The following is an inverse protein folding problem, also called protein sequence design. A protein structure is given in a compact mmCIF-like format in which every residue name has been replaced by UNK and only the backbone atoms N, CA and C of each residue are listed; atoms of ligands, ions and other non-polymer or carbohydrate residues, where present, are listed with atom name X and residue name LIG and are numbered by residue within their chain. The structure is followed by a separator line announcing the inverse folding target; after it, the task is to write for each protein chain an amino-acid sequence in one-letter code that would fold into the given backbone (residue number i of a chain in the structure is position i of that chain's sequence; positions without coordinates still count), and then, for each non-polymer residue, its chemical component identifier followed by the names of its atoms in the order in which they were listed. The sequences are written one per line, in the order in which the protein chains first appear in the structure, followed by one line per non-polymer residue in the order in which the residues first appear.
data_IF_566168681471
#
_entry.id   IF_566168681471
#
_cell.length_a   1.000
_cell.length_b   1.000
_cell.length_c   1.000
_cell.angle_alpha   90.00
_cell.angle_beta   90.00
_cell.angle_gamma   90.00
#
_symmetry.space_group_name_H-M   'P 1'
#
loop_
_entity.id
_entity.type
_entity.pdbx_description
1 polymer ?
#
# COMPACT_ATOMS: atom_id res chain seq x y z
N UNK A 1 -8.55 14.50 -67.91
CA UNK A 1 -8.02 14.88 -66.88
C UNK A 1 -8.97 14.46 -65.42
N UNK A 2 -8.59 13.26 -64.85
CA UNK A 2 -9.69 12.88 -63.80
C UNK A 2 -8.71 13.51 -62.66
N UNK A 3 -9.53 13.80 -61.58
CA UNK A 3 -9.17 14.53 -60.46
C UNK A 3 -9.11 13.24 -59.57
N UNK A 4 -7.54 13.34 -58.89
CA UNK A 4 -7.24 12.61 -57.91
C UNK A 4 -7.70 12.69 -56.48
N UNK A 5 -8.57 12.14 -56.48
CA UNK A 5 -9.69 11.97 -55.17
C UNK A 5 -8.53 12.05 -53.60
N UNK A 6 -7.89 13.01 -52.66
CA UNK A 6 -7.25 12.72 -51.70
C UNK A 6 -7.74 11.93 -50.92
N UNK A 7 -6.92 10.68 -50.60
CA UNK A 7 -7.81 9.45 -49.52
C UNK A 7 -7.51 10.16 -48.08
N UNK A 8 -8.69 10.36 -47.05
CA UNK A 8 -8.50 11.01 -45.66
C UNK A 8 -7.25 10.13 -45.08
N UNK A 9 -6.39 11.23 -44.29
CA UNK A 9 -4.85 10.44 -43.16
C UNK A 9 -5.52 10.06 -42.47
N UNK A 10 -5.62 8.58 -42.09
CA UNK A 10 -6.00 7.56 -41.06
C UNK A 10 -5.38 8.27 -40.05
N UNK A 11 -5.86 9.14 -39.26
CA UNK A 11 -5.21 9.56 -37.69
C UNK A 11 -5.07 8.19 -36.79
N UNK A 12 -3.23 7.90 -37.23
CA UNK A 12 -3.56 7.03 -36.35
C UNK A 12 -3.66 6.65 -35.01
N UNK A 13 -5.10 6.05 -34.07
CA UNK A 13 -5.50 6.02 -33.43
C UNK A 13 -4.17 5.53 -32.34
N UNK A 14 -3.61 6.31 -31.17
CA UNK A 14 -2.50 5.79 -30.20
C UNK A 14 -3.19 5.25 -29.14
N UNK A 15 -2.92 3.88 -29.48
CA UNK A 15 -3.08 2.39 -28.71
C UNK A 15 -2.88 2.80 -26.78
N UNK A 16 -3.58 2.72 -26.32
CA UNK A 16 -3.02 2.93 -25.21
C UNK A 16 -2.30 1.41 -24.29
N UNK A 17 -1.02 2.22 -23.11
CA UNK A 17 -0.25 1.41 -23.21
C UNK A 17 -0.35 1.52 -21.50
N UNK A 18 0.18 0.22 -21.03
CA UNK A 18 0.38 0.72 -19.31
C UNK A 18 1.38 -0.12 -19.14
N UNK A 19 2.17 0.51 -18.19
CA UNK A 19 3.59 -0.06 -17.28
C UNK A 19 3.15 -0.55 -16.19
N UNK A 20 2.83 -1.85 -15.63
CA UNK A 20 2.39 -2.45 -14.35
C UNK A 20 3.44 -2.23 -13.73
N UNK A 21 3.52 -1.94 -12.13
CA UNK A 21 4.12 -1.63 -11.20
C UNK A 21 3.53 -2.49 -9.62
N UNK A 22 3.78 -3.37 -9.58
CA UNK A 22 3.78 -4.22 -8.56
C UNK A 22 5.22 -4.83 -7.78
N UNK A 23 4.92 -4.72 -6.32
CA UNK A 23 6.14 -5.34 -5.20
C UNK A 23 5.51 -5.42 -3.93
N UNK A 24 6.12 -6.62 -3.40
CA UNK A 24 5.52 -7.35 -2.33
C UNK A 24 7.35 -8.01 -1.96
N UNK A 25 6.83 -7.94 -0.10
CA UNK A 25 7.61 -8.65 0.60
C UNK A 25 7.21 -9.09 2.05
N UNK A 26 7.84 -9.98 2.73
CA UNK A 26 6.75 -11.33 3.56
C UNK A 26 7.65 -10.16 5.26
N UNK A 27 8.85 -9.53 5.11
CA UNK A 27 9.35 -9.03 6.70
C UNK A 27 10.24 -8.40 5.92
N UNK A 28 10.35 -7.47 6.99
CA UNK A 28 11.43 -6.16 7.32
C UNK A 28 11.67 -5.27 8.05
N UNK A 29 12.83 -4.65 7.75
CA UNK A 29 12.86 -3.91 9.68
C UNK A 29 14.14 -3.49 10.45
N UNK A 30 14.36 -3.49 11.53
CA UNK A 30 15.49 -2.90 12.22
C UNK A 30 15.67 -3.35 13.60
N UNK A 31 16.19 -4.37 13.74
CA UNK A 31 16.16 -4.06 15.37
C UNK A 31 17.71 -3.46 15.81
N UNK A 32 17.49 -3.05 17.39
CA UNK A 32 18.87 -2.16 17.82
C UNK A 32 18.88 -2.87 19.19
N UNK A 33 17.51 -3.33 19.68
CA UNK A 33 17.96 -3.92 21.21
C UNK A 33 17.18 -5.51 20.88
N UNK A 34 17.59 -6.47 21.58
CA UNK A 34 18.87 -6.76 22.39
C UNK A 34 19.94 -6.63 21.65
N UNK A 35 19.70 -7.17 19.83
CA UNK A 35 20.80 -7.25 18.87
C UNK A 35 20.84 -6.15 17.85
N UNK A 36 21.50 -5.42 17.38
CA UNK A 36 21.57 -4.53 16.45
C UNK A 36 21.67 -5.33 15.09
N UNK A 37 20.69 -5.49 14.58
CA UNK A 37 20.45 -6.43 13.58
C UNK A 37 19.47 -5.61 12.11
N UNK A 38 19.85 -4.89 11.14
CA UNK A 38 18.99 -4.88 9.89
C UNK A 38 18.35 -6.09 9.15
N UNK A 39 16.90 -6.14 9.11
CA UNK A 39 16.11 -7.09 8.77
C UNK A 39 16.21 -6.70 6.92
N UNK A 40 16.70 -7.44 6.32
CA UNK A 40 16.93 -6.86 4.51
C UNK A 40 15.10 -7.55 4.19
N UNK A 41 14.59 -7.24 3.24
CA UNK A 41 13.16 -7.67 2.88
C UNK A 41 13.69 -9.08 2.14
N UNK A 42 12.21 -10.08 2.91
CA UNK A 42 12.54 -11.15 2.81
C UNK A 42 11.89 -11.95 1.89
N UNK A 43 11.57 -12.34 0.98
CA UNK A 43 11.18 -12.93 -0.22
C UNK A 43 10.84 -11.59 -1.25
N UNK A 44 11.64 -10.94 -1.61
CA UNK A 44 11.40 -9.37 -2.30
C UNK A 44 10.99 -10.07 -3.89
N UNK A 45 9.84 -9.71 -4.20
CA UNK A 45 9.66 -9.63 -5.91
C UNK A 45 9.10 -8.10 -6.43
N UNK A 46 8.82 -7.83 -7.55
CA UNK A 46 8.52 -6.52 -8.24
C UNK A 46 9.16 -7.23 -9.56
N UNK A 47 7.59 -6.30 -10.11
CA UNK A 47 7.20 -6.25 -11.41
C UNK A 47 7.02 -4.83 -11.86
N UNK A 48 7.95 -4.51 -12.95
CA UNK A 48 8.49 -3.17 -13.29
C UNK A 48 8.04 -2.89 -15.12
N UNK A 49 7.43 -3.33 -15.58
CA UNK A 49 7.38 -3.74 -17.01
C UNK A 49 5.98 -3.26 -17.42
N UNK A 50 6.04 -3.14 -19.13
CA UNK A 50 5.28 -3.44 -19.80
C UNK A 50 4.58 -4.41 -20.05
N UNK A 51 5.04 -5.89 -20.10
CA UNK A 51 4.84 -7.15 -21.05
C UNK A 51 3.32 -7.42 -19.65
N UNK A 52 3.71 -7.24 -18.31
CA UNK A 52 3.45 -8.06 -17.14
C UNK A 52 3.55 -9.09 -16.86
N UNK A 53 2.71 -9.95 -16.55
CA UNK A 53 3.13 -11.38 -16.38
C UNK A 53 3.20 -11.64 -15.04
N UNK A 54 3.78 -12.84 -14.58
CA UNK A 54 3.77 -13.38 -12.97
C UNK A 54 4.74 -14.02 -12.45
N UNK A 55 4.89 -13.22 -11.54
CA UNK A 55 6.53 -13.37 -10.48
C UNK A 55 5.91 -14.44 -9.20
N UNK A 56 6.53 -15.05 -8.78
CA UNK A 56 6.68 -15.59 -7.49
C UNK A 56 8.00 -15.77 -6.34
N UNK A 57 8.05 -15.58 -5.51
CA UNK A 57 9.20 -15.89 -4.30
C UNK A 57 8.32 -16.75 -2.58
N UNK A 58 9.43 -17.62 -2.72
CA UNK A 58 9.04 -18.28 -1.34
C UNK A 58 10.44 -18.25 -0.76
N UNK A 59 10.07 -18.26 0.52
CA UNK A 59 11.43 -18.30 1.66
C UNK A 59 10.32 -19.39 2.89
N UNK A 60 11.13 -20.15 3.51
CA UNK A 60 10.77 -21.06 4.87
C UNK A 60 11.89 -21.31 5.89
N UNK A 61 11.44 -21.51 6.72
CA UNK A 61 11.91 -21.62 8.67
C UNK A 61 12.85 -20.40 8.52
N UNK A 62 12.27 -19.38 8.56
CA UNK A 62 13.36 -18.28 9.28
C UNK A 62 13.27 -17.99 10.47
N UNK A 63 13.97 -17.57 11.11
CA UNK A 63 14.54 -17.51 11.91
C UNK A 63 15.30 -16.29 12.70
N UNK A 64 15.09 -14.92 12.93
CA UNK A 64 16.15 -14.19 13.32
C UNK A 64 16.24 -13.86 14.80
N UNK A 65 18.13 -14.50 15.37
CA UNK A 65 18.07 -14.75 16.46
C UNK A 65 16.86 -15.32 17.41
N UNK A 66 16.02 -16.09 17.51
CA UNK A 66 14.80 -16.59 17.80
C UNK A 66 13.88 -15.10 18.18
N UNK A 67 14.40 -14.07 17.95
CA UNK A 67 13.17 -13.01 18.65
C UNK A 67 11.91 -13.13 17.87
N UNK A 68 12.63 -13.19 16.42
CA UNK A 68 11.39 -13.25 14.95
C UNK A 68 11.20 -14.39 14.20
N UNK A 69 10.45 -15.05 14.39
CA UNK A 69 10.17 -16.11 13.37
C UNK A 69 8.94 -16.45 12.68
N UNK A 70 9.29 -16.96 11.13
CA UNK A 70 7.92 -17.46 10.75
C UNK A 70 7.98 -18.96 10.03
N UNK A 71 7.13 -19.93 9.97
CA UNK A 71 7.13 -20.83 8.81
C UNK A 71 7.57 -20.74 7.57
N UNK A 72 6.59 -20.05 7.12
CA UNK A 72 6.29 -20.04 5.39
C UNK A 72 6.38 -18.26 5.24
N UNK A 73 7.08 -17.99 4.14
CA UNK A 73 6.96 -16.53 3.18
C UNK A 73 6.68 -16.82 2.02
N UNK A 74 5.77 -16.05 1.10
CA UNK A 74 5.11 -16.32 -0.04
C UNK A 74 5.00 -15.15 -0.75
N UNK A 75 5.36 -14.46 -1.80
CA UNK A 75 5.36 -12.95 -2.46
C UNK A 75 5.09 -13.58 -3.94
N UNK A 76 3.94 -13.01 -4.62
CA UNK A 76 3.21 -12.97 -5.73
C UNK A 76 3.16 -11.44 -6.25
N UNK A 77 3.50 -11.76 -7.71
CA UNK A 77 2.69 -10.15 -8.34
C UNK A 77 2.25 -10.40 -9.46
N UNK A 78 1.58 -9.81 -10.49
CA UNK A 78 0.82 -10.26 -11.51
C UNK A 78 0.33 -9.14 -11.81
N UNK A 79 0.85 -8.81 -13.67
CA UNK A 79 0.08 -7.67 -14.13
C UNK A 79 -0.77 -8.54 -15.61
N UNK A 80 -1.74 -8.16 -15.70
CA UNK A 80 -1.94 -8.53 -17.71
C UNK A 80 -3.06 -7.51 -17.24
N UNK A 81 -3.40 -7.85 -19.37
CA UNK A 81 -5.06 -7.17 -19.77
C UNK A 81 -5.88 -7.90 -18.85
N UNK A 82 -6.83 -6.84 -18.58
CA UNK A 82 -8.25 -7.99 -18.42
C UNK A 82 -9.15 -8.43 -19.48
N UNK A 83 -9.55 -9.38 -19.53
CA UNK A 83 -10.56 -10.06 -20.94
C UNK A 83 -11.92 -9.47 -20.33
N UNK A 84 -12.47 -9.18 -19.19
CA UNK A 84 -13.64 -8.70 -18.81
C UNK A 84 -13.94 -7.69 -19.14
N UNK A 85 -13.32 -6.69 -18.55
CA UNK A 85 -13.46 -4.81 -18.41
C UNK A 85 -12.43 -4.09 -19.54
N UNK A 86 -11.66 -4.74 -20.49
CA UNK A 86 -11.18 -4.50 -21.19
C UNK A 86 -9.76 -3.20 -20.54
N UNK A 87 -9.34 -3.32 -19.42
CA UNK A 87 -8.18 -2.47 -18.78
C UNK A 87 -7.46 -3.64 -17.88
N UNK A 88 -6.20 -2.46 -17.31
CA UNK A 88 -5.45 -3.56 -16.67
C UNK A 88 -5.12 -3.71 -15.58
N UNK A 89 -4.96 -5.05 -15.15
CA UNK A 89 -4.65 -5.33 -13.58
C UNK A 89 -3.61 -5.57 -13.11
N UNK A 90 -3.51 -5.18 -12.20
CA UNK A 90 -2.43 -4.91 -11.07
C UNK A 90 -2.67 -6.11 -10.33
N UNK A 91 -1.70 -7.03 -9.43
CA UNK A 91 -2.14 -7.80 -8.13
C UNK A 91 -1.04 -7.87 -7.79
N UNK A 92 -0.70 -7.54 -6.22
CA UNK A 92 0.76 -7.75 -5.20
C UNK A 92 -0.07 -8.81 -4.15
N UNK A 93 1.17 -9.49 -4.08
CA UNK A 93 0.36 -10.49 -2.48
C UNK A 93 1.55 -10.73 -2.00
N UNK A 94 1.28 -10.67 -0.11
CA UNK A 94 2.62 -11.07 0.38
C UNK A 94 2.04 -11.87 1.80
N UNK A 95 1.84 -12.73 1.89
CA UNK A 95 1.72 -14.16 2.64
C UNK A 95 2.73 -14.57 3.54
N UNK A 96 2.21 -14.40 4.96
CA UNK A 96 3.01 -14.80 5.69
C UNK A 96 2.06 -15.90 6.81
N UNK A 97 3.06 -16.92 7.24
CA UNK A 97 2.30 -18.29 7.93
C UNK A 97 3.11 -19.08 9.45
N UNK A 98 2.34 -19.05 10.14
CA UNK A 98 3.10 -19.17 10.96
C UNK A 98 4.01 -18.01 12.07
N UNK A 99 3.67 -16.95 12.14
CA UNK A 99 4.38 -15.81 12.08
C UNK A 99 4.43 -15.92 13.89
N UNK A 100 5.58 -15.60 14.82
CA UNK A 100 5.77 -15.27 15.59
C UNK A 100 6.86 -14.42 15.75
N UNK A 101 6.40 -12.93 17.16
CA UNK A 101 7.32 -11.82 17.49
C UNK A 101 7.74 -11.39 18.98
N UNK A 102 8.62 -11.90 19.45
CA UNK A 102 9.04 -12.01 21.09
C UNK A 102 8.05 -12.56 21.89
N UNK A 103 7.44 -13.97 21.16
CA UNK A 103 6.26 -14.90 21.86
C UNK A 103 5.28 -14.05 22.33
N UNK A 104 4.87 -12.42 22.03
CA UNK A 104 3.89 -11.65 22.24
C UNK A 104 2.99 -11.20 21.32
N UNK A 105 3.26 -10.91 20.07
CA UNK A 105 2.62 -11.22 18.56
C UNK A 105 2.76 -12.73 17.72
N UNK A 106 1.70 -13.35 17.92
CA UNK A 106 1.66 -14.63 16.82
C UNK A 106 0.40 -14.23 15.73
N UNK A 107 0.82 -14.83 14.65
CA UNK A 107 -0.83 -15.53 13.80
C UNK A 107 0.19 -16.46 12.82
N UNK A 108 -1.00 -17.63 12.81
CA UNK A 108 -0.92 -18.54 11.70
C UNK A 108 -1.00 -18.10 10.37
N UNK A 109 -1.76 -17.05 10.20
CA UNK A 109 -1.38 -16.20 8.38
C UNK A 109 -1.18 -15.10 8.89
N UNK A 110 -0.78 -14.41 7.93
CA UNK A 110 -1.32 -13.00 7.49
C UNK A 110 -0.94 -12.53 5.74
N UNK A 111 -2.47 -12.23 5.14
CA UNK A 111 -2.21 -11.80 3.86
C UNK A 111 -2.84 -10.48 3.71
N UNK A 112 -1.18 -9.81 3.09
CA UNK A 112 -1.52 -8.43 2.16
C UNK A 112 -2.03 -8.89 0.78
N UNK A 113 -2.84 -8.38 0.27
CA UNK A 113 -3.59 -8.38 -0.81
C UNK A 113 -3.74 -7.19 -1.31
N UNK A 114 -2.94 -6.31 -2.58
CA UNK A 114 -3.68 -5.55 -3.00
C UNK A 114 -3.44 -5.45 -4.84
N UNK A 115 -5.46 -5.21 -4.97
CA UNK A 115 -5.03 -5.89 -6.42
C UNK A 115 -5.52 -4.13 -7.21
N UNK A 116 -5.04 -3.31 -8.19
CA UNK A 116 -5.85 -2.10 -8.81
C UNK A 116 -5.99 -2.91 -10.01
N UNK A 117 -7.26 -1.73 -10.73
CA UNK A 117 -7.88 -2.03 -11.78
C UNK A 117 -7.82 -0.74 -12.59
N UNK A 118 -6.89 -0.75 -13.72
CA UNK A 118 -6.78 0.71 -14.29
C UNK A 118 -7.79 0.35 -16.13
N UNK A 119 -9.26 1.18 -15.82
CA UNK A 119 -9.85 1.14 -16.73
C UNK A 119 -9.46 1.22 -18.63
N UNK A 120 -9.93 1.00 -19.31
CA UNK A 120 -8.89 1.50 -20.57
C UNK A 120 -8.66 2.63 -21.06
N UNK A 121 -10.53 3.31 -20.96
CA UNK A 121 -11.08 4.75 -21.21
C UNK A 121 -10.85 5.53 -19.76
N UNK A 122 -9.99 6.75 -19.54
CA UNK A 122 -9.43 7.21 -18.28
C UNK A 122 -8.94 6.36 -17.04
N UNK A 123 -8.09 6.18 -17.20
CA UNK A 123 -7.30 4.96 -16.88
C UNK A 123 -6.09 5.22 -16.10
N UNK A 124 -6.04 6.32 -15.66
CA UNK A 124 -5.22 7.33 -14.91
C UNK A 124 -5.31 6.89 -13.68
N UNK A 125 -6.55 7.24 -12.72
CA UNK A 125 -6.48 6.33 -11.42
C UNK A 125 -7.15 4.78 -11.16
N UNK A 126 -6.27 4.14 -10.34
CA UNK A 126 -7.08 2.92 -10.65
C UNK A 126 -8.29 2.82 -9.61
N UNK A 127 -9.31 2.02 -10.02
CA UNK A 127 -10.14 1.06 -8.67
C UNK A 127 -9.11 0.10 -8.12
N UNK A 128 -8.69 0.64 -6.52
CA UNK A 128 -8.41 -0.41 -5.91
C UNK A 128 -9.53 -1.41 -5.19
N UNK A 129 -8.94 -2.23 -5.01
CA UNK A 129 -9.65 -3.34 -3.63
C UNK A 129 -8.14 -3.99 -2.99
N UNK A 130 -9.00 -4.13 -1.54
CA UNK A 130 -8.03 -4.91 -0.36
C UNK A 130 -8.78 -6.88 -0.42
N UNK A 131 -9.42 -7.24 -1.41
CA UNK A 131 -10.26 -8.33 -1.19
C UNK A 131 -8.88 -9.58 -1.44
N UNK A 132 -9.26 -9.98 -0.50
CA UNK A 132 -7.84 -11.56 -0.24
C UNK A 132 -6.99 -10.95 1.20
N UNK A 133 -7.14 -9.86 1.80
CA UNK A 133 -6.03 -9.43 3.35
C UNK A 133 -7.24 -10.14 4.25
N UNK A 134 -6.40 -10.68 4.80
CA UNK A 134 -6.89 -11.40 6.22
C UNK A 134 -5.67 -11.58 6.98
N UNK A 135 -6.43 -11.61 8.47
CA UNK A 135 -5.41 -12.10 9.89
C UNK A 135 -6.06 -13.32 9.76
N UNK A 136 -5.57 -14.97 10.06
CA UNK A 136 -5.87 -15.88 10.71
C UNK A 136 -5.11 -16.16 12.21
N UNK A 137 -6.31 -16.22 13.04
CA UNK A 137 -5.41 -16.24 14.49
C UNK A 137 -4.72 -15.36 15.08
N UNK A 138 -5.03 -13.98 14.85
CA UNK A 138 -3.64 -13.47 15.09
C UNK A 138 -3.83 -12.93 16.95
N UNK A 139 -2.62 -12.74 17.53
CA UNK A 139 -3.15 -13.17 19.22
C UNK A 139 -1.58 -12.22 19.78
N UNK A 140 -2.06 -12.04 20.89
CA UNK A 140 -1.94 -10.93 21.75
C UNK A 140 -1.12 -11.90 23.00
N UNK A 141 0.04 -12.35 23.21
CA UNK A 141 0.30 -13.02 24.81
C UNK A 141 -0.34 -14.37 24.82
N UNK A 142 -0.89 -14.93 23.62
CA UNK A 142 -1.52 -15.96 23.54
C UNK A 142 -2.94 -15.80 23.84
N UNK A 143 -3.49 -15.24 23.41
CA UNK A 143 -4.78 -14.13 23.38
C UNK A 143 -5.39 -14.31 22.16
N UNK A 144 -6.60 -14.65 21.19
CA UNK A 144 -6.83 -14.22 20.21
C UNK A 144 -7.66 -12.70 20.21
N UNK A 145 -7.11 -12.22 18.90
CA UNK A 145 -7.87 -10.92 18.83
C UNK A 145 -8.25 -11.20 17.80
N UNK A 146 -9.72 -10.93 17.37
CA UNK A 146 -10.82 -10.36 16.02
C UNK A 146 -10.58 -9.41 15.43
N UNK A 147 -10.18 -9.34 14.07
CA UNK A 147 -10.55 -8.16 13.77
C UNK A 147 -11.46 -8.48 12.41
N UNK A 148 -12.28 -6.99 12.05
CA UNK A 148 -12.90 -6.75 11.54
C UNK A 148 -12.16 -5.77 10.09
N UNK A 149 -12.25 -6.17 9.39
CA UNK A 149 -11.74 -5.26 7.84
C UNK A 149 -12.62 -4.72 7.30
N UNK A 150 -12.14 -3.45 6.92
CA UNK A 150 -13.24 -2.79 5.76
C UNK A 150 -12.13 -2.72 4.63
N UNK A 151 -12.09 -3.71 3.74
CA UNK A 151 -11.09 -4.35 2.26
C UNK A 151 -11.93 -3.19 1.18
N UNK A 152 -12.95 -2.14 1.32
CA UNK A 152 -13.39 -1.08 0.44
C UNK A 152 -13.08 0.15 1.18
N UNK A 153 -11.88 0.33 2.28
CA UNK A 153 -11.40 1.13 2.24
C UNK A 153 -11.46 2.85 1.44
N UNK A 154 -10.81 2.74 0.59
CA UNK A 154 -10.96 3.49 -0.60
C UNK A 154 -12.64 3.92 -1.62
N UNK A 155 -13.24 3.17 -1.45
CA UNK A 155 -14.70 3.47 -1.54
C UNK A 155 -14.26 3.21 -3.53
N UNK A 156 -15.37 3.78 -4.26
CA UNK A 156 -15.74 3.91 -5.24
C UNK A 156 -14.09 4.67 -6.09
N UNK A 157 -13.73 4.28 -7.40
CA UNK A 157 -13.02 5.03 -8.18
C UNK A 157 -13.56 6.42 -7.89
N UNK A 158 -13.07 7.72 -7.93
CA UNK A 158 -13.72 9.07 -7.84
C UNK A 158 -13.86 9.30 -9.31
N UNK A 159 -14.87 10.42 -9.61
CA UNK A 159 -15.51 10.67 -11.11
C UNK A 159 -14.30 11.70 -12.02
N UNK A 160 -14.23 11.31 -13.00
CA UNK A 160 -13.54 12.16 -14.09
C UNK A 160 -12.09 11.98 -13.93
N UNK A 161 -11.58 10.56 -13.58
CA UNK A 161 -9.95 9.89 -13.08
C UNK A 161 -9.51 11.15 -12.12
N UNK A 162 -10.19 11.33 -11.38
CA UNK A 162 -9.87 12.39 -10.16
C UNK A 162 -8.91 11.42 -9.39
N UNK A 163 -7.56 11.86 -8.73
CA UNK A 163 -7.05 11.37 -7.62
C UNK A 163 -8.03 11.06 -6.53
N UNK A 164 -7.22 10.23 -5.73
CA UNK A 164 -8.18 9.72 -4.19
C UNK A 164 -7.79 10.76 -3.33
N UNK A 165 -6.30 11.25 -3.63
CA UNK A 165 -5.83 12.52 -2.65
C UNK A 165 -7.05 13.69 -2.72
N UNK A 166 -7.62 13.98 -3.83
CA UNK A 166 -8.42 15.17 -4.42
C UNK A 166 -9.61 15.07 -3.87
N UNK A 167 -10.23 13.82 -3.36
CA UNK A 167 -11.58 13.25 -3.46
C UNK A 167 -12.26 13.33 -1.94
N UNK A 168 -12.85 14.35 -1.77
CA UNK A 168 -13.14 15.23 -0.56
C UNK A 168 -13.58 13.86 0.25
N UNK A 169 -14.46 13.05 -0.03
CA UNK A 169 -15.29 12.09 0.69
C UNK A 169 -14.19 11.05 1.56
N UNK A 170 -13.58 10.80 0.35
CA UNK A 170 -12.24 9.34 1.11
C UNK A 170 -11.16 10.51 2.09
N UNK A 171 -11.10 11.76 1.92
CA UNK A 171 -10.13 12.80 2.68
C UNK A 171 -10.68 12.64 4.18
N UNK A 172 -12.24 13.08 4.39
CA UNK A 172 -12.82 13.12 5.07
C UNK A 172 -12.93 11.64 6.03
N UNK A 173 -13.01 10.58 5.51
CA UNK A 173 -13.34 9.39 6.48
C UNK A 173 -11.81 9.15 6.65
N UNK A 174 -10.86 9.06 5.96
CA UNK A 174 -9.74 8.85 6.71
C UNK A 174 -9.34 9.75 7.71
N UNK A 175 -9.59 11.35 7.41
CA UNK A 175 -9.67 12.29 8.59
C UNK A 175 -10.08 11.49 9.71
N UNK A 176 -11.65 11.23 10.04
CA UNK A 176 -11.98 10.67 10.98
C UNK A 176 -11.38 9.24 11.89
N UNK A 177 -11.07 8.55 10.98
CA UNK A 177 -9.99 7.30 11.18
C UNK A 177 -9.13 8.46 12.13
N UNK A 178 -7.99 9.07 11.61
CA UNK A 178 -6.85 9.54 11.82
C UNK A 178 -7.26 10.50 13.37
N UNK A 179 -8.14 11.26 13.52
CA UNK A 179 -8.67 11.88 14.81
C UNK A 179 -8.97 10.80 15.27
N UNK A 180 -10.06 10.04 15.42
CA UNK A 180 -10.63 9.10 16.91
C UNK A 180 -9.01 8.44 17.34
N UNK A 181 -8.00 7.97 16.73
CA UNK A 181 -6.79 8.24 17.30
C UNK A 181 -6.19 8.89 17.67
N UNK A 182 -5.92 9.86 17.01
CA UNK A 182 -5.11 11.33 17.54
C UNK A 182 -5.54 11.39 19.35
N UNK A 183 -6.61 11.46 19.10
CA UNK A 183 -7.38 11.89 20.52
C UNK A 183 -7.70 11.03 21.53
N UNK A 184 -6.93 9.66 21.30
CA UNK A 184 -7.00 9.18 22.21
C UNK A 184 -5.32 9.50 23.85
N UNK A 185 -6.08 9.50 24.83
CA UNK A 185 -5.67 9.94 25.99
C UNK A 185 -3.96 8.99 25.95
N UNK A 186 -4.10 7.86 25.65
CA UNK A 186 -2.90 6.48 26.33
C UNK A 186 -1.93 6.42 24.99
N UNK A 187 -1.48 6.68 23.80
CA UNK A 187 -0.59 6.67 22.74
C UNK A 187 0.53 6.67 23.54
N UNK A 188 1.46 6.29 22.97
CA UNK A 188 3.19 6.39 23.13
C UNK A 188 3.43 7.73 22.30
N UNK A 189 4.23 8.72 23.35
CA UNK A 189 4.35 9.68 22.72
C UNK A 189 5.22 9.79 20.61
N UNK A 190 5.62 8.64 20.84
CA UNK A 190 6.28 8.90 19.29
C UNK A 190 5.57 8.14 18.26
N UNK A 191 3.95 7.15 18.83
CA UNK A 191 2.76 7.26 17.60
C UNK A 191 1.99 8.38 18.08
N UNK A 192 1.97 9.14 18.84
CA UNK A 192 0.80 10.45 19.26
C UNK A 192 1.64 11.35 17.99
N UNK A 193 2.87 11.59 17.81
CA UNK A 193 3.09 12.73 16.93
C UNK A 193 3.08 12.21 15.47
N UNK A 194 3.33 10.80 15.21
CA UNK A 194 2.76 10.46 14.25
C UNK A 194 1.79 10.52 13.57
N UNK A 195 0.22 10.43 14.61
CA UNK A 195 -0.84 10.34 14.41
C UNK A 195 -1.14 11.70 14.26
N UNK A 196 -0.66 12.71 14.69
CA UNK A 196 -1.07 14.08 14.88
C UNK A 196 0.13 14.80 13.59
N UNK A 197 0.53 14.65 13.25
CA UNK A 197 1.31 14.57 11.64
C UNK A 197 0.48 14.07 10.83
N UNK A 198 0.31 13.11 10.85
CA UNK A 198 -0.99 12.52 9.98
C UNK A 198 -2.49 13.59 9.63
N UNK A 199 -2.60 14.18 11.08
CA UNK A 199 -4.10 14.72 10.82
C UNK A 199 -3.75 15.67 10.14
N UNK A 200 -2.51 16.53 10.56
CA UNK A 200 -2.19 18.21 10.34
C UNK A 200 -2.15 18.02 8.55
N UNK A 201 -1.28 16.57 8.03
CA UNK A 201 -1.18 16.64 6.40
C UNK A 201 -2.47 16.31 5.82
N UNK A 202 -3.70 15.65 6.86
CA UNK A 202 -4.74 15.59 6.07
C UNK A 202 -5.55 16.50 5.76
N UNK A 203 -5.57 17.83 6.88
CA UNK A 203 -6.32 18.98 7.15
C UNK A 203 -5.81 19.60 6.00
N UNK A 204 -4.51 19.69 5.53
CA UNK A 204 -3.70 20.76 4.90
C UNK A 204 -4.44 20.02 3.60
N UNK A 205 -4.53 18.82 3.16
CA UNK A 205 -5.48 18.58 1.78
C UNK A 205 -6.44 18.49 1.51
N UNK A 206 -7.48 18.61 2.71
CA UNK A 206 -8.76 19.30 2.33
C UNK A 206 -8.97 20.30 2.31
N UNK A 207 -8.06 21.29 2.85
CA UNK A 207 -8.33 22.57 2.27
C UNK A 207 -7.42 23.39 1.28
N UNK A 208 -6.53 22.59 0.69
CA UNK A 208 -6.17 23.03 -0.65
C UNK A 208 -7.28 22.52 -1.63
N UNK A 209 -7.98 21.34 -1.25
CA UNK A 209 -8.81 21.08 -2.49
C UNK A 209 -9.56 22.28 -2.62
N UNK A 210 -9.98 23.36 -2.04
CA UNK A 210 -10.84 24.19 -2.14
C UNK A 210 -10.40 25.57 -2.85
N UNK A 211 -9.20 25.26 -3.42
CA UNK A 211 -9.12 26.52 -4.23
C UNK A 211 -7.14 26.57 -4.72
N UNK A 212 -6.88 26.05 -3.83
CA UNK A 212 -5.38 25.98 -4.31
C UNK A 212 -4.17 25.46 -5.25
N UNK A 213 -3.50 25.98 -6.27
CA UNK A 213 -2.47 25.04 -6.59
C UNK A 213 -1.83 24.22 -6.06
N UNK A 214 -2.22 22.86 -6.40
CA UNK A 214 -1.46 21.54 -5.51
C UNK A 214 0.18 21.72 -5.99
N UNK A 215 0.90 22.10 -5.00
CA UNK A 215 2.24 21.59 -5.43
C UNK A 215 2.59 19.98 -5.77
N UNK A 216 3.41 19.97 -6.93
CA UNK A 216 3.31 18.52 -7.58
C UNK A 216 5.18 17.69 -7.26
N UNK A 217 4.72 17.76 -5.32
CA UNK A 217 5.44 17.09 -4.97
C UNK A 217 4.69 15.98 -4.37
N UNK A 218 5.79 14.46 -3.78
CA UNK A 218 4.74 13.29 -3.35
C UNK A 218 4.01 13.54 -1.71
N UNK A 219 2.74 13.37 -2.73
CA UNK A 219 1.44 14.18 -1.53
C UNK A 219 1.34 12.11 -1.03
N UNK A 220 0.74 11.82 -0.18
CA UNK A 220 0.09 10.54 0.77
C UNK A 220 -0.32 10.66 2.20
N UNK A 221 -1.55 9.90 2.13
CA UNK A 221 -1.96 9.60 3.21
C UNK A 221 -1.95 8.51 3.62
N UNK A 222 -2.14 8.07 5.08
CA UNK A 222 -2.03 6.74 5.67
C UNK A 222 -2.91 6.43 6.34
N UNK A 223 -4.58 5.47 6.11
CA UNK A 223 -5.43 5.07 6.69
C UNK A 223 -5.24 3.45 7.13
N UNK A 224 -6.23 2.92 7.37
CA UNK A 224 -6.44 1.65 8.16
C UNK A 224 -7.20 0.43 7.86
N UNK A 225 -6.94 -0.70 6.60
CA UNK A 225 -8.14 -1.14 6.69
C UNK A 225 -9.47 -1.80 8.16
N UNK A 226 -8.18 -1.69 9.45
CA UNK A 226 -9.24 -2.60 10.48
C UNK A 226 -10.56 -1.09 10.83
N UNK A 227 -11.97 -1.98 11.18
CA UNK A 227 -12.88 -1.15 11.76
C UNK A 227 -12.87 -1.21 12.69
N UNK A 228 -12.74 -2.58 13.19
CA UNK A 228 -13.02 -2.90 14.60
C UNK A 228 -12.03 -3.99 15.10
N UNK A 229 -11.59 -3.84 16.73
CA UNK A 229 -10.65 -4.92 17.08
C UNK A 229 -12.16 -5.92 18.51
N UNK A 230 -11.70 -6.99 18.36
CA UNK A 230 -12.99 -7.70 19.53
C UNK A 230 -11.86 -8.45 20.05
N UNK A 231 -11.27 -8.23 21.39
CA UNK A 231 -10.39 -8.83 22.32
C UNK A 231 -11.70 -10.24 22.98
N UNK A 232 -11.57 -10.90 22.75
CA UNK A 232 -12.61 -11.96 23.40
C UNK A 232 -11.89 -12.96 24.59
N UNK A 233 -12.71 -12.18 25.59
CA UNK A 233 -12.13 -13.94 26.94
C UNK A 233 -11.74 -13.01 27.96
N UNK A 234 -10.35 -13.42 28.43
CA UNK A 234 -10.17 -12.44 29.12
C UNK A 234 -9.04 -11.21 29.36
N UNK A 235 -9.32 -9.82 29.52
CA UNK A 235 -8.59 -8.91 29.68
C UNK A 235 -7.24 -9.19 29.24
N UNK A 236 -6.33 -9.08 28.30
CA UNK A 236 -4.98 -9.10 28.15
C UNK A 236 -4.32 -7.87 28.94
N UNK A 237 -3.74 -8.11 30.48
CA UNK A 237 -3.55 -6.82 31.18
C UNK A 237 -2.96 -5.93 30.57
N UNK A 238 -2.75 -4.89 30.60
CA UNK A 238 -2.78 -3.31 30.15
C UNK A 238 -2.12 -3.23 28.77
N UNK A 239 -2.95 -4.28 27.92
CA UNK A 239 -3.04 -4.02 26.32
C UNK A 239 -4.32 -3.08 26.61
N UNK A 240 -3.63 -2.50 25.93
CA UNK A 240 -4.94 -0.60 25.75
C UNK A 240 -5.22 -0.57 23.73
N UNK A 241 -5.80 -0.63 23.55
CA UNK A 241 -6.61 -0.50 21.86
C UNK A 241 -7.49 0.75 21.96
N UNK A 242 -6.78 1.40 20.45
CA UNK A 242 -7.28 2.22 19.82
C UNK A 242 -7.44 2.49 17.65
N UNK A 243 -8.66 2.21 17.59
CA UNK A 243 -8.50 2.04 16.17
C UNK A 243 -7.65 1.21 15.70
N UNK A 244 -7.02 1.24 14.86
CA UNK A 244 -6.05 0.04 14.40
C UNK A 244 -4.65 -0.28 15.33
N UNK A 245 -4.67 0.23 16.19
CA UNK A 245 -2.92 0.71 17.07
C UNK A 245 -3.44 -0.29 18.09
N UNK A 246 -2.49 -1.17 17.97
CA UNK A 246 -2.37 -1.92 19.84
C UNK A 246 -1.02 -1.35 20.54
N UNK A 247 -1.27 -1.02 22.19
CA UNK A 247 -0.27 -0.56 22.74
C UNK A 247 0.02 -1.97 23.86
N UNK A 248 0.93 -2.37 23.41
CA UNK A 248 1.49 -3.76 24.41
C UNK A 248 2.34 -3.19 25.27
N UNK A 249 2.27 -3.52 26.78
CA UNK A 249 3.13 -3.00 28.11
C UNK A 249 4.46 -4.05 27.61
N UNK A 250 5.75 -2.93 27.64
CA UNK A 250 6.60 -3.75 27.20
C UNK A 250 7.09 -4.25 26.07
N UNK A 251 6.55 -4.12 25.28
CA UNK A 251 6.37 -4.50 24.20
C UNK A 251 6.92 -3.45 23.01
N UNK A 252 5.50 -2.84 23.35
CA UNK A 252 5.59 -1.04 22.01
C UNK A 252 4.08 -1.26 21.37
N UNK A 253 4.48 -0.85 20.21
CA UNK A 253 2.71 -0.42 19.73
C UNK A 253 2.97 -1.77 18.39
N UNK A 254 1.91 -1.73 18.22
CA UNK A 254 1.24 -2.70 16.53
C UNK A 254 0.23 -1.59 15.98
N UNK A 255 0.22 -1.30 14.65
CA UNK A 255 -0.14 -0.60 14.04
C UNK A 255 -0.99 -1.70 12.93
N UNK A 256 -2.03 -1.75 12.80
CA UNK A 256 -2.35 -3.03 11.96
C UNK A 256 -3.25 -2.32 10.85
N UNK A 257 -3.01 -3.70 9.12
CA UNK A 257 -3.43 -3.14 8.25
C UNK A 257 -3.32 -1.79 7.60
N UNK A 258 -1.87 -1.34 7.69
CA UNK A 258 -1.92 -0.07 7.62
C UNK A 258 -1.95 0.20 5.89
N UNK A 259 -2.73 1.38 5.38
CA UNK A 259 -2.81 1.57 3.96
C UNK A 259 -2.21 2.94 3.60
N UNK A 260 -0.96 3.25 2.65
CA UNK A 260 -0.27 4.27 2.14
C UNK A 260 -1.18 4.58 0.84
N UNK A 261 -1.83 5.53 0.95
CA UNK A 261 -2.49 6.10 -0.86
C UNK A 261 -1.59 7.14 -0.73
N UNK A 262 -0.47 7.23 -2.12
CA UNK A 262 0.40 7.97 -2.36
C UNK A 262 0.08 8.11 -4.02
N UNK A 263 0.66 9.87 -4.09
CA UNK A 263 1.03 10.28 -5.69
C UNK A 263 2.39 10.21 -5.50
N UNK A 264 3.03 9.82 -6.85
CA UNK A 264 4.53 10.09 -6.90
C UNK A 264 4.81 10.37 -8.48
N UNK A 265 5.69 11.02 -8.95
CA UNK A 265 6.40 11.29 -10.40
C UNK A 265 6.97 9.36 -10.87
N UNK A 266 6.16 9.43 -12.49
CA UNK A 266 6.26 8.54 -12.76
C UNK A 266 7.49 8.65 -12.92
N UNK A 267 8.23 7.17 -12.48
CA UNK A 267 9.47 6.79 -13.33
C UNK A 267 9.89 6.48 -14.38
N UNK A 268 10.74 6.68 -15.80
CA UNK A 268 10.68 6.28 -16.76
C UNK A 268 11.44 4.77 -16.26
N UNK A 269 10.90 3.04 -16.58
CA UNK A 269 11.55 1.81 -16.60
C UNK A 269 12.56 2.12 -17.50
N UNK A 270 13.75 2.02 -17.28
CA UNK A 270 14.95 1.78 -17.74
C UNK A 270 15.26 2.53 -19.20
N UNK A 271 16.82 2.89 -19.65
CA UNK A 271 17.58 3.33 -20.35
C UNK A 271 17.49 2.42 -21.92
N UNK A 272 16.58 1.59 -22.04
CA UNK A 272 16.09 1.30 -23.65
C UNK A 272 15.54 2.46 -24.45
N UNK A 273 14.37 3.62 -23.80
CA UNK A 273 13.80 4.31 -24.53
C UNK A 273 14.46 5.86 -24.98
N UNK A 274 16.24 5.95 -25.29
CA UNK A 274 16.62 6.84 -25.31
C UNK A 274 17.19 7.27 -27.03
N UNK A 275 16.64 5.73 -27.71
CA UNK A 275 16.82 5.40 -29.12
C UNK A 275 15.59 5.87 -29.86
N UNK A 276 14.66 5.86 -29.49
CA UNK A 276 13.42 6.15 -30.81
C UNK A 276 12.49 7.20 -30.52
N UNK A 277 13.01 8.31 -29.97
CA UNK A 277 11.84 9.82 -30.18
C UNK A 277 13.15 10.80 -30.56
N UNK A 278 13.51 10.67 -31.66
CA UNK A 278 14.03 11.96 -32.75
C UNK A 278 13.28 11.65 -34.02
N UNK A 279 12.03 11.46 -34.19
CA UNK A 279 11.20 11.69 -35.17
C UNK A 279 9.65 11.85 -34.70
N UNK A 280 10.26 13.32 -34.55
CA UNK A 280 8.28 13.98 -35.34
C UNK A 280 7.13 13.71 -34.20
N UNK A 281 6.55 14.09 -32.93
CA UNK A 281 5.40 14.14 -32.09
C UNK A 281 5.54 15.00 -30.72
N UNK A 282 4.96 16.30 -30.85
CA UNK A 282 4.23 17.10 -29.83
C UNK A 282 5.02 17.29 -28.08
N UNK A 283 5.68 17.99 -27.93
CA UNK A 283 6.58 18.44 -26.72
C UNK A 283 4.77 18.64 -26.08
N UNK A 284 4.34 17.67 -24.92
CA UNK A 284 3.70 18.47 -24.11
C UNK A 284 4.71 18.76 -22.83
N UNK A 285 4.47 19.73 -22.73
CA UNK A 285 5.19 20.59 -21.65
C UNK A 285 5.92 19.91 -20.06
N UNK A 286 6.94 19.74 -20.40
CA UNK A 286 7.93 18.63 -19.46
C UNK A 286 7.76 18.61 -18.02
N UNK A 287 6.12 18.38 -17.31
CA UNK A 287 5.82 18.30 -16.67
C UNK A 287 6.03 16.80 -16.18
N UNK A 288 6.31 15.72 -14.85
CA UNK A 288 6.17 14.38 -14.66
C UNK A 288 5.25 14.04 -14.60
N UNK A 289 5.00 12.77 -15.39
CA UNK A 289 3.68 12.17 -15.36
C UNK A 289 3.36 11.69 -13.83
N UNK A 290 2.05 11.60 -13.24
CA UNK A 290 2.05 11.49 -11.80
C UNK A 290 1.10 9.92 -11.62
N UNK A 291 1.90 9.08 -10.91
CA UNK A 291 1.63 7.34 -10.44
C UNK A 291 0.45 7.25 -9.06
N UNK A 292 -0.35 7.07 -9.12
CA UNK A 292 -1.31 6.79 -7.71
C UNK A 292 -0.80 5.29 -7.43
N UNK A 293 -0.32 5.32 -6.33
CA UNK A 293 -0.12 3.76 -5.28
C UNK A 293 -0.46 3.64 -4.17
N UNK A 294 -0.52 2.03 -3.91
CA UNK A 294 -1.51 2.00 -2.82
C UNK A 294 0.07 0.90 -2.61
N UNK A 295 0.17 1.04 -0.76
CA UNK A 295 1.06 0.02 0.11
C UNK A 295 0.22 -0.16 1.57
N UNK A 296 -0.03 -1.72 1.13
CA UNK A 296 -0.36 -2.37 2.17
C UNK A 296 1.17 -3.10 3.18
N UNK A 297 0.77 -2.91 4.69
CA UNK A 297 1.54 -3.31 5.91
C UNK A 297 0.55 -3.54 6.41
N UNK A 298 0.61 -5.21 6.88
CA UNK A 298 -0.48 -5.82 7.49
C UNK A 298 -0.02 -5.91 9.42
N UNK A 299 1.60 -5.57 9.12
CA UNK A 299 1.93 -4.87 11.09
C UNK A 299 3.13 -4.28 10.37
N UNK A 300 2.61 -3.06 11.35
CA UNK A 300 3.74 -2.27 11.64
C UNK A 300 4.14 -1.59 13.10
N UNK A 301 5.36 -2.74 13.67
CA UNK A 301 5.45 -2.64 14.83
C UNK A 301 6.61 -1.91 15.54
N UNK A 302 6.30 -0.89 16.35
CA UNK A 302 7.52 0.10 17.26
C UNK A 302 7.71 -0.62 18.14
N UNK A 303 8.61 -1.00 18.63
CA UNK A 303 9.11 -1.58 20.18
C UNK A 303 10.20 -0.94 20.44
N UNK A 304 9.83 -1.15 22.12
CA UNK A 304 10.48 0.34 23.09
C UNK A 304 11.24 -0.24 24.10
N UNK A 305 10.84 -1.42 24.47
CA UNK A 305 11.12 -2.05 25.99
C UNK A 305 11.77 -3.60 25.97
N UNK A 306 11.57 -4.18 25.49
CA UNK A 306 11.87 -5.98 25.69
C UNK A 306 12.85 -5.89 24.55
N UNK A 307 12.63 -5.35 23.21
CA UNK A 307 13.36 -5.30 22.13
C UNK A 307 13.19 -3.82 21.94
N UNK A 308 13.92 -3.01 21.12
CA UNK A 308 14.08 -1.32 20.35
C UNK A 308 14.17 -1.49 18.81
N UNK A 309 13.18 -1.69 18.14
CA UNK A 309 13.14 -1.72 16.53
C UNK A 309 12.13 -1.02 16.09
N UNK A 310 12.26 -1.28 14.61
CA UNK A 310 10.95 -1.40 13.46
C UNK A 310 10.69 -2.51 12.58
N UNK A 311 9.23 -3.17 12.96
CA UNK A 311 9.58 -4.26 12.24
C UNK A 311 8.19 -4.00 11.02
N UNK A 312 8.18 -4.28 10.13
CA UNK A 312 6.98 -4.87 9.03
C UNK A 312 6.51 -5.55 8.41
N UNK A 313 5.81 -6.47 8.64
CA UNK A 313 5.26 -7.95 7.86
C UNK A 313 4.02 -7.77 7.34
N UNK A 314 3.72 -8.52 6.27
CA UNK A 314 3.08 -8.61 5.33
C UNK A 314 2.59 -7.01 4.51
N UNK A 315 4.02 -7.40 3.47
CA UNK A 315 4.06 -5.54 2.65
C UNK A 315 3.43 -5.69 0.88
N UNK A 316 2.62 -5.19 0.42
CA UNK A 316 2.22 -5.44 -0.72
C UNK A 316 1.85 -3.93 -0.98
N UNK A 317 2.67 -3.44 -2.31
CA UNK A 317 2.41 -2.13 -3.05
C UNK A 317 1.68 -3.02 -4.21
N UNK A 318 0.89 -1.54 -4.86
CA UNK A 318 0.45 -1.95 -6.24
C UNK A 318 -0.05 -0.34 -6.52
N UNK A 319 0.44 -0.66 -8.20
CA UNK A 319 0.25 0.43 -9.17
C UNK A 319 0.19 0.53 -10.36
N UNK A 320 0.37 1.42 -11.23
CA UNK A 320 0.06 0.71 -12.44
C UNK A 320 0.45 2.51 -13.80
N UNK A 321 0.75 2.74 -14.43
CA UNK A 321 0.85 3.68 -14.98
C UNK A 321 0.26 3.68 -16.68
N UNK A 322 -0.64 3.84 -16.66
CA UNK A 322 -1.83 4.03 -18.02
C UNK A 322 -1.36 5.23 -18.53
N UNK A 323 -1.40 4.72 -20.03
CA UNK A 323 -2.03 6.13 -20.78
C UNK A 323 -2.22 5.83 -22.13
N UNK A 324 -3.36 6.51 -21.71
CA UNK A 324 -5.00 6.09 -22.59
C UNK A 324 -4.40 6.96 -24.03
#
# INVERSE_FOLDING_TARGET
MATMTEAPETIAKQTPSHEYHAEAHVLSGELKRPIEQKIEQHAPVALKDRRGGHLTRFIEDVSIEGLISFKRGHTRVSGSKSLKHHGWVTLSTSTLEGLNVFEVISADRVVAQVSTEHPYEKGHVPHVTFLGTKFENLQVGGFPIKLTLNLGVCGKKPEGDKPYLEDSKFLRGIREQIASIAKAGFLPKTVQKQYDERLTEIDRLIDQNGGGKANHDRVKVTCSLVESIDIKGIPIPGLETVGNVLVIPDFGSVSLAEVEVGIEPSKPSSEFQRHELNAGGSSNNGKPELSNYFTLKMLNMEMGCVGTGNVSAGSATSNGNTHP
#
